data_IF_251886731005
#
_entry.id   IF_251886731005
#
_cell.length_a   1.000
_cell.length_b   1.000
_cell.length_c   1.000
_cell.angle_alpha   90.00
_cell.angle_beta   90.00
_cell.angle_gamma   90.00
#
_symmetry.space_group_name_H-M   'P 1'
#
loop_
_entity.id
_entity.type
_entity.pdbx_description
1 polymer ?
#
# COMPACT_ATOMS: atom_id res chain seq x y z
N UNK A 1 2.94 -23.97 -55.60
CA UNK A 1 1.82 -25.25 -55.03
C UNK A 1 1.87 -24.63 -53.34
N UNK A 2 1.44 -24.16 -52.50
CA UNK A 2 1.59 -24.46 -51.37
C UNK A 2 1.07 -25.48 -50.31
N UNK A 3 1.72 -26.64 -49.74
CA UNK A 3 0.89 -27.71 -49.08
C UNK A 3 0.06 -26.93 -47.76
N UNK A 4 -1.00 -27.30 -47.20
CA UNK A 4 -1.87 -26.50 -46.76
C UNK A 4 -1.59 -28.05 -45.08
N UNK A 5 -1.15 -27.52 -43.94
CA UNK A 5 -1.07 -28.67 -42.29
C UNK A 5 -2.63 -29.28 -42.56
N UNK A 6 -2.42 -30.39 -42.77
CA UNK A 6 -3.64 -31.57 -42.10
C UNK A 6 -3.68 -31.23 -40.83
N UNK A 7 -5.00 -31.19 -40.68
CA UNK A 7 -5.46 -31.39 -38.95
C UNK A 7 -5.95 -32.36 -38.62
N UNK A 8 -5.47 -33.24 -37.92
CA UNK A 8 -6.15 -34.30 -37.13
C UNK A 8 -7.14 -34.47 -36.08
N UNK A 9 -8.51 -35.06 -36.18
CA UNK A 9 -9.90 -34.74 -35.66
C UNK A 9 -9.24 -35.30 -33.73
N UNK A 10 -9.19 -35.09 -33.03
CA UNK A 10 -9.02 -35.85 -31.82
C UNK A 10 -10.40 -36.16 -31.29
N UNK A 11 -10.59 -37.13 -30.98
CA UNK A 11 -11.72 -38.37 -30.14
C UNK A 11 -12.71 -37.72 -29.66
N UNK A 12 -13.78 -37.73 -30.34
CA UNK A 12 -14.72 -37.63 -29.40
C UNK A 12 -15.28 -39.30 -28.25
N UNK A 13 -15.45 -38.82 -27.46
CA UNK A 13 -15.42 -39.45 -26.33
C UNK A 13 -17.11 -39.06 -25.73
N UNK A 14 -18.36 -40.20 -26.05
CA UNK A 14 -19.23 -39.56 -25.72
C UNK A 14 -19.22 -39.51 -23.96
N UNK A 15 -19.74 -38.92 -23.56
CA UNK A 15 -19.95 -38.53 -21.98
C UNK A 15 -21.79 -39.09 -21.84
N UNK A 16 -21.75 -39.96 -21.51
CA UNK A 16 -22.80 -40.47 -21.11
C UNK A 16 -23.50 -39.68 -20.08
N UNK A 17 -24.46 -39.53 -20.03
CA UNK A 17 -25.34 -38.43 -18.92
C UNK A 17 -25.56 -39.06 -17.72
N UNK A 18 -24.16 -37.96 -16.17
CA UNK A 18 -25.13 -37.83 -15.05
C UNK A 18 -25.81 -36.91 -15.36
N UNK A 19 -26.89 -37.01 -15.36
CA UNK A 19 -27.76 -36.16 -14.42
C UNK A 19 -27.77 -35.72 -12.69
N UNK A 20 -27.10 -34.99 -12.92
CA UNK A 20 -27.18 -34.42 -11.86
C UNK A 20 -28.09 -33.56 -10.97
N UNK A 21 -29.02 -33.74 -10.63
CA UNK A 21 -30.49 -32.91 -9.86
C UNK A 21 -29.78 -31.60 -9.27
N UNK A 22 -29.89 -30.47 -10.32
CA UNK A 22 -29.54 -29.37 -8.95
C UNK A 22 -30.26 -29.13 -8.21
N UNK A 23 -29.63 -28.82 -6.67
CA UNK A 23 -30.05 -29.01 -5.27
C UNK A 23 -30.57 -27.44 -5.69
N UNK A 24 -32.04 -27.32 -5.30
CA UNK A 24 -32.59 -25.81 -5.56
C UNK A 24 -31.80 -24.84 -4.05
N UNK A 25 -30.69 -24.77 -4.42
CA UNK A 25 -30.57 -23.59 -2.88
C UNK A 25 -31.45 -22.51 -3.30
N UNK A 26 -31.92 -22.34 -2.39
CA UNK A 26 -33.23 -21.34 -2.29
C UNK A 26 -32.05 -20.21 -2.10
N UNK A 27 -32.43 -19.00 -3.42
CA UNK A 27 -31.52 -17.33 -2.89
C UNK A 27 -32.00 -16.62 -1.75
N UNK A 28 -31.20 -17.19 -1.02
CA UNK A 28 -30.89 -16.31 0.10
C UNK A 28 -29.72 -15.55 -0.67
N UNK A 29 -30.18 -13.89 -1.17
CA UNK A 29 -29.39 -13.10 -1.45
C UNK A 29 -28.88 -12.27 -0.91
N UNK A 30 -27.81 -12.98 0.00
CA UNK A 30 -26.37 -12.62 0.31
C UNK A 30 -25.28 -11.70 -0.25
N UNK A 31 -25.58 -10.69 -0.99
CA UNK A 31 -24.57 -9.99 -1.41
C UNK A 31 -23.28 -11.14 -1.42
N UNK A 32 -22.31 -11.55 -2.57
CA UNK A 32 -21.51 -12.37 -2.35
C UNK A 32 -20.34 -11.30 -1.85
N UNK A 33 -19.59 -11.54 -0.65
CA UNK A 33 -18.26 -9.97 0.06
C UNK A 33 -17.13 -10.95 -0.89
N UNK A 34 -16.43 -9.75 -1.36
CA UNK A 34 -15.47 -9.53 -1.80
C UNK A 34 -14.31 -9.31 -0.57
N UNK A 35 -13.21 -10.31 -0.87
CA UNK A 35 -12.04 -10.32 0.42
C UNK A 35 -10.95 -10.21 -0.04
N UNK A 36 -10.06 -9.76 0.25
CA UNK A 36 -8.36 -9.80 -0.05
C UNK A 36 -7.65 -10.12 1.10
N UNK A 37 -7.22 -11.16 0.88
CA UNK A 37 -5.93 -12.12 1.40
C UNK A 37 -4.35 -11.96 1.22
N UNK A 38 -3.86 -11.84 2.14
CA UNK A 38 -2.48 -12.13 1.87
C UNK A 38 -1.58 -12.69 2.56
N UNK A 39 -0.57 -13.66 2.66
CA UNK A 39 -0.02 -14.79 3.20
C UNK A 39 1.56 -14.76 2.66
N UNK A 40 2.12 -14.58 3.84
CA UNK A 40 3.77 -15.05 3.68
C UNK A 40 4.04 -15.76 4.84
N UNK A 41 5.59 -17.11 4.12
CA UNK A 41 5.74 -18.06 4.92
C UNK A 41 6.94 -18.30 3.95
N UNK A 42 7.77 -19.13 5.04
CA UNK A 42 8.64 -19.89 4.19
C UNK A 42 8.87 -20.91 2.78
N UNK A 43 9.46 -20.47 1.96
CA UNK A 43 8.94 -21.24 1.00
C UNK A 43 9.02 -22.89 0.61
N UNK A 44 7.73 -23.61 0.08
CA UNK A 44 7.95 -25.21 0.32
C UNK A 44 6.76 -25.66 -0.70
N UNK A 45 7.30 -26.65 -1.55
CA UNK A 45 5.85 -27.51 -2.36
C UNK A 45 4.74 -27.63 -1.40
N UNK A 46 3.42 -27.38 -2.16
CA UNK A 46 1.81 -27.50 -1.79
C UNK A 46 1.26 -26.13 -0.93
N UNK A 47 1.89 -25.45 -1.23
CA UNK A 47 1.28 -24.23 -0.60
C UNK A 47 0.06 -23.65 -1.44
N UNK A 48 0.11 -23.41 -2.17
CA UNK A 48 -1.15 -22.84 -3.24
C UNK A 48 -2.10 -23.65 -3.17
N UNK A 49 -1.67 -25.08 -3.37
CA UNK A 49 -2.94 -25.75 -3.08
C UNK A 49 -3.30 -26.16 -2.13
N UNK A 50 -2.71 -25.99 -0.62
CA UNK A 50 -3.45 -26.29 0.65
C UNK A 50 -4.06 -24.62 0.99
N UNK A 51 -4.08 -23.72 0.46
CA UNK A 51 -4.44 -22.15 0.19
C UNK A 51 -5.79 -22.02 -0.35
N UNK A 52 -5.65 -23.20 -1.90
CA UNK A 52 -6.94 -23.04 -2.63
C UNK A 52 -7.93 -23.97 -2.07
N UNK A 53 -7.53 -25.00 -1.22
CA UNK A 53 -8.43 -26.29 -1.11
C UNK A 53 -9.11 -25.65 0.34
N UNK A 54 -8.19 -24.86 0.77
CA UNK A 54 -9.24 -24.23 2.19
C UNK A 54 -10.11 -23.02 1.75
N UNK A 55 -9.54 -22.15 0.41
CA UNK A 55 -10.69 -21.33 -0.13
C UNK A 55 -11.72 -21.73 -0.66
N UNK A 56 -11.59 -23.44 -1.47
CA UNK A 56 -12.46 -23.75 -1.76
C UNK A 56 -13.85 -24.26 -0.63
N UNK A 57 -12.81 -24.93 0.33
CA UNK A 57 -13.82 -25.42 1.56
C UNK A 57 -14.61 -24.37 2.37
N UNK A 58 -14.16 -22.78 2.24
CA UNK A 58 -15.22 -21.96 2.48
C UNK A 58 -16.02 -21.46 1.81
N UNK A 59 -16.34 -22.02 0.53
CA UNK A 59 -17.14 -21.62 -0.46
C UNK A 59 -16.70 -20.51 -1.35
N UNK A 60 -15.52 -20.27 -1.38
CA UNK A 60 -14.78 -19.11 -1.93
C UNK A 60 -14.42 -19.38 -3.24
N UNK A 61 -14.40 -18.71 -4.16
CA UNK A 61 -14.21 -18.09 -5.49
C UNK A 61 -12.54 -17.19 -5.95
N UNK A 62 -11.48 -17.76 -5.94
CA UNK A 62 -10.47 -16.61 -6.26
C UNK A 62 -10.51 -16.63 -7.61
N UNK A 63 -11.01 -14.89 -7.29
CA UNK A 63 -11.09 -14.11 -8.43
C UNK A 63 -9.88 -12.96 -9.22
N UNK A 64 -8.67 -13.10 -8.30
CA UNK A 64 -7.67 -12.62 -8.54
C UNK A 64 -6.14 -13.51 -7.70
N UNK A 65 -5.19 -13.86 -8.38
CA UNK A 65 -4.09 -14.48 -7.99
C UNK A 65 -2.74 -14.00 -8.22
N UNK A 66 -2.18 -13.52 -7.27
CA UNK A 66 -0.44 -12.65 -7.16
C UNK A 66 0.16 -13.51 -6.35
N UNK A 67 0.93 -14.04 -6.58
CA UNK A 67 2.20 -14.84 -5.75
C UNK A 67 4.21 -14.72 -6.58
N UNK A 68 4.68 -14.40 -5.80
CA UNK A 68 6.01 -14.14 -5.66
C UNK A 68 6.49 -15.56 -4.60
N UNK A 69 8.03 -15.66 -5.18
CA UNK A 69 9.24 -16.83 -4.39
C UNK A 69 10.36 -15.86 -4.55
N UNK A 70 10.77 -14.97 -2.92
CA UNK A 70 12.16 -14.54 -3.40
C UNK A 70 13.09 -15.72 -2.94
N UNK A 71 13.94 -15.59 -3.89
CA UNK A 71 15.07 -16.72 -4.34
C UNK A 71 15.97 -16.24 -2.98
N UNK A 72 16.21 -14.74 -2.31
CA UNK A 72 16.75 -14.22 -1.74
C UNK A 72 16.82 -14.00 -0.37
N UNK A 73 15.52 -14.54 -0.07
CA UNK A 73 15.38 -14.67 1.26
C UNK A 73 14.69 -16.39 1.66
N UNK A 74 14.26 -16.88 0.60
CA UNK A 74 13.53 -18.28 1.16
C UNK A 74 12.17 -17.92 1.27
N UNK A 75 11.66 -16.79 0.71
CA UNK A 75 10.25 -16.91 1.21
C UNK A 75 8.99 -16.68 0.44
N UNK A 76 8.16 -17.16 0.64
CA UNK A 76 7.16 -16.80 -0.81
C UNK A 76 5.46 -15.96 0.05
N UNK A 77 5.26 -15.19 -1.22
CA UNK A 77 4.58 -13.94 -1.14
C UNK A 77 3.01 -14.79 -1.83
N UNK A 78 1.85 -14.17 -1.39
CA UNK A 78 0.75 -14.45 -2.17
C UNK A 78 -0.39 -13.71 -1.94
N UNK A 79 -0.95 -12.97 -2.75
CA UNK A 79 -2.42 -11.94 -2.17
C UNK A 79 -3.39 -12.48 -3.52
N UNK A 80 -4.63 -12.75 -2.99
CA UNK A 80 -5.38 -13.17 -3.45
C UNK A 80 -6.97 -12.27 -3.59
N UNK A 81 -7.50 -12.15 -4.20
CA UNK A 81 -9.06 -11.67 -4.28
C UNK A 81 -9.83 -12.70 -4.08
N UNK A 82 -10.85 -12.89 -3.67
CA UNK A 82 -12.03 -14.25 -3.43
C UNK A 82 -13.17 -13.85 -2.86
N UNK A 83 -14.33 -14.18 -4.50
CA UNK A 83 -15.61 -13.84 -3.56
C UNK A 83 -15.60 -14.99 -2.84
N UNK A 84 -16.87 -14.60 -1.55
CA UNK A 84 -17.06 -15.81 -0.71
C UNK A 84 -18.36 -15.49 0.10
N UNK A 85 -19.52 -15.96 -0.22
CA UNK A 85 -21.24 -15.63 0.85
C UNK A 85 -20.64 -16.43 2.95
N UNK A 86 -19.82 -16.80 2.80
CA UNK A 86 -19.61 -17.25 4.26
C UNK A 86 -19.15 -15.55 5.01
N UNK A 87 -19.28 -15.90 6.36
CA UNK A 87 -18.66 -14.66 7.36
C UNK A 87 -17.38 -14.96 7.45
N UNK A 88 -16.76 -14.12 7.69
CA UNK A 88 -15.00 -13.81 8.19
C UNK A 88 -14.62 -14.63 8.92
N UNK A 89 -14.99 -14.91 10.24
CA UNK A 89 -15.16 -16.09 10.77
C UNK A 89 -15.10 -17.32 10.20
N UNK A 90 -16.05 -17.89 9.77
CA UNK A 90 -16.00 -19.13 9.24
C UNK A 90 -15.21 -18.95 7.56
N UNK A 91 -14.79 -18.18 6.93
CA UNK A 91 -13.39 -18.26 6.38
C UNK A 91 -12.46 -18.50 7.36
N UNK A 92 -12.36 -17.52 7.97
CA UNK A 92 -11.37 -17.96 8.86
C UNK A 92 -10.69 -19.51 9.41
N UNK A 93 -11.71 -19.94 9.72
CA UNK A 93 -12.03 -21.15 10.37
C UNK A 93 -11.38 -22.59 9.29
N UNK A 94 -11.58 -22.16 8.44
CA UNK A 94 -11.00 -22.71 6.99
C UNK A 94 -9.55 -23.02 7.08
N UNK A 95 -9.40 -21.66 6.93
CA UNK A 95 -7.84 -20.94 6.53
C UNK A 95 -6.93 -21.24 7.71
N UNK A 96 -7.52 -21.54 8.71
CA UNK A 96 -6.62 -21.39 9.97
C UNK A 96 -5.62 -22.74 10.28
N UNK A 97 -5.96 -24.00 9.86
CA UNK A 97 -4.87 -25.28 9.59
C UNK A 97 -4.17 -25.15 8.66
N UNK A 98 -4.35 -24.61 7.36
CA UNK A 98 -3.15 -23.93 6.66
C UNK A 98 -2.22 -23.23 7.12
N UNK A 99 -2.62 -22.04 8.14
CA UNK A 99 -2.08 -20.96 8.47
C UNK A 99 -0.92 -21.57 8.85
N UNK A 100 -1.39 -22.53 10.24
CA UNK A 100 -0.34 -23.57 11.59
C UNK A 100 0.37 -24.17 10.88
N UNK A 101 0.33 -24.78 9.84
CA UNK A 101 0.67 -25.84 9.13
C UNK A 101 1.79 -25.27 8.85
N UNK A 102 1.83 -24.15 7.82
CA UNK A 102 3.33 -23.35 7.07
C UNK A 102 3.40 -22.33 7.71
N UNK A 103 2.87 -22.17 9.21
CA UNK A 103 3.73 -20.80 9.90
C UNK A 103 3.29 -18.88 9.25
N UNK A 104 2.31 -19.44 8.23
CA UNK A 104 2.05 -18.02 7.84
C UNK A 104 1.61 -17.06 8.50
N UNK A 105 2.19 -15.61 8.23
CA UNK A 105 1.38 -14.40 8.69
C UNK A 105 1.21 -14.15 7.31
N UNK A 106 -0.31 -13.80 7.81
CA UNK A 106 -1.38 -13.23 7.09
C UNK A 106 -2.45 -12.19 7.40
N UNK A 107 -3.17 -11.65 6.36
CA UNK A 107 -4.19 -10.58 6.52
C UNK A 107 -5.39 -10.94 6.05
N UNK A 108 -6.51 -10.53 6.61
CA UNK A 108 -7.87 -10.78 5.35
C UNK A 108 -8.84 -9.14 5.50
N UNK A 109 -9.11 -8.42 4.59
CA UNK A 109 -9.77 -7.20 4.44
C UNK A 109 -11.02 -8.01 3.51
N UNK A 110 -11.97 -6.44 3.92
CA UNK A 110 -12.64 -6.73 2.72
C UNK A 110 -12.39 -5.70 1.66
N UNK A 111 -12.51 -6.09 0.45
CA UNK A 111 -12.23 -5.08 -0.79
C UNK A 111 -12.54 -4.23 -1.00
N UNK A 112 -12.41 -2.80 -1.29
CA UNK A 112 -12.43 -1.19 -0.84
C UNK A 112 -12.82 -1.40 0.67
N UNK A 113 -12.50 -1.56 1.53
CA UNK A 113 -12.44 -0.96 2.94
C UNK A 113 -11.37 0.14 2.94
N UNK A 114 -12.06 1.23 3.60
CA UNK A 114 -11.67 2.50 3.73
C UNK A 114 -9.93 1.99 4.68
N UNK A 115 -9.02 1.87 4.76
CA UNK A 115 -7.74 2.57 5.78
C UNK A 115 -7.89 3.60 7.02
N UNK A 116 -7.79 3.63 7.59
CA UNK A 116 -8.16 4.67 8.93
C UNK A 116 -6.53 5.31 8.60
N UNK A 117 -6.50 6.73 8.03
CA UNK A 117 -4.91 7.51 7.64
C UNK A 117 -4.76 8.54 8.38
N UNK A 118 -3.57 8.77 9.22
CA UNK A 118 -3.37 9.49 9.76
C UNK A 118 -2.11 10.55 8.63
N UNK A 119 -2.54 11.79 8.39
CA UNK A 119 -1.33 12.64 7.30
C UNK A 119 -0.74 13.74 8.64
N UNK A 120 0.71 13.56 8.39
CA UNK A 120 1.25 14.56 9.25
C UNK A 120 1.71 15.73 7.77
N UNK A 121 2.13 16.83 8.17
CA UNK A 121 2.76 17.94 7.63
C UNK A 121 3.41 18.98 7.98
N UNK A 122 4.26 19.52 7.04
CA UNK A 122 4.71 20.79 7.61
C UNK A 122 4.19 22.00 6.40
N UNK A 123 4.71 22.56 5.52
CA UNK A 123 4.35 23.82 5.37
C UNK A 123 4.21 23.48 3.66
N UNK A 124 4.44 22.72 2.94
CA UNK A 124 4.37 22.33 1.19
C UNK A 124 3.04 21.52 1.07
N UNK A 125 2.08 22.41 0.49
CA UNK A 125 0.56 22.13 -0.06
C UNK A 125 0.35 20.83 -0.64
N UNK A 126 1.14 20.67 -1.59
CA UNK A 126 1.35 19.79 -3.12
C UNK A 126 0.55 18.31 -3.16
N UNK A 127 1.56 17.50 -1.69
CA UNK A 127 1.34 15.93 -1.06
C UNK A 127 -0.33 16.00 -0.34
N UNK A 128 -0.56 17.05 0.39
CA UNK A 128 -1.82 17.07 1.19
C UNK A 128 -2.97 17.50 0.05
N UNK A 129 -2.91 18.52 -1.03
CA UNK A 129 -4.00 18.55 -1.48
C UNK A 129 -4.55 17.79 -2.77
N UNK A 130 -3.29 16.31 -3.11
CA UNK A 130 -3.56 15.62 -3.69
C UNK A 130 -4.44 14.80 -3.32
N UNK A 131 -3.66 14.40 -1.49
CA UNK A 131 -4.54 13.27 -1.23
C UNK A 131 -6.14 13.45 -0.69
N UNK A 132 -6.25 14.90 -0.45
CA UNK A 132 -7.78 15.04 -0.06
C UNK A 132 -8.28 15.24 -0.88
N UNK A 133 -8.36 15.09 -2.13
CA UNK A 133 -8.74 15.44 -3.69
C UNK A 133 -9.25 14.18 -4.13
N UNK A 134 -8.31 13.61 -3.68
CA UNK A 134 -8.53 11.82 -4.00
C UNK A 134 -9.26 10.97 -3.25
N UNK A 135 -9.01 11.39 -2.03
CA UNK A 135 -10.11 10.73 -0.87
C UNK A 135 -11.29 11.32 -0.80
N UNK A 136 -11.45 12.71 -1.28
CA UNK A 136 -12.98 13.24 -0.92
C UNK A 136 -14.06 12.74 -2.94
N UNK A 137 -13.00 11.94 -3.83
CA UNK A 137 -13.27 11.65 -5.21
C UNK A 137 -13.06 10.55 -5.27
N UNK A 138 -13.35 9.39 -3.78
CA UNK A 138 -13.37 8.04 -3.74
C UNK A 138 -12.05 7.85 -5.03
N UNK A 139 -11.19 7.80 -5.01
CA UNK A 139 -10.24 7.57 -5.67
C UNK A 139 -9.15 6.81 -5.20
N UNK A 140 -9.03 6.93 -3.75
CA UNK A 140 -8.46 6.04 -2.68
C UNK A 140 -8.99 4.94 -1.25
N UNK A 141 -8.96 4.21 -1.20
CA UNK A 141 -9.49 3.55 -0.15
C UNK A 141 -9.56 3.85 1.22
N UNK A 142 -9.12 5.29 1.35
CA UNK A 142 -8.73 5.35 2.98
C UNK A 142 -10.07 6.53 3.63
N UNK A 143 -9.61 6.62 4.53
CA UNK A 143 -10.20 7.53 5.87
C UNK A 143 -9.43 8.69 6.58
N UNK A 144 -9.46 9.83 6.31
CA UNK A 144 -8.55 10.96 7.14
C UNK A 144 -9.18 11.48 8.10
N UNK A 145 -9.27 11.29 9.11
CA UNK A 145 -9.81 11.39 10.52
C UNK A 145 -9.56 12.85 10.91
N UNK A 146 -8.40 12.87 10.80
CA UNK A 146 -7.58 14.07 10.83
C UNK A 146 -5.80 14.33 10.24
N UNK A 147 -5.45 15.89 10.13
CA UNK A 147 -4.32 16.10 9.18
C UNK A 147 -3.63 16.79 10.78
N UNK A 148 -2.09 16.56 10.78
CA UNK A 148 -1.27 16.91 11.90
C UNK A 148 -0.57 17.38 11.32
N UNK A 149 -0.09 19.04 11.76
CA UNK A 149 0.79 19.95 11.14
C UNK A 149 1.74 20.41 11.94
N UNK A 150 3.17 20.36 12.11
CA UNK A 150 4.29 21.12 13.10
C UNK A 150 4.08 22.98 12.77
N UNK A 151 3.41 23.27 12.00
CA UNK A 151 2.36 25.07 11.48
C UNK A 151 1.22 25.07 10.98
N UNK A 152 0.69 26.39 10.89
CA UNK A 152 -0.55 26.12 10.70
C UNK A 152 -0.57 26.39 9.08
N UNK A 153 -0.04 26.06 8.20
CA UNK A 153 -0.18 26.87 6.87
C UNK A 153 -1.20 26.33 6.31
N UNK A 154 -1.25 24.70 6.59
CA UNK A 154 -2.40 23.82 5.69
C UNK A 154 -3.60 24.17 6.39
N UNK A 155 -4.09 24.60 7.24
CA UNK A 155 -5.10 24.53 7.93
C UNK A 155 -6.49 25.06 7.52
N UNK A 156 -6.19 26.08 6.15
CA UNK A 156 -7.41 26.02 5.64
C UNK A 156 -7.62 25.23 4.36
N UNK A 157 -6.69 24.67 3.54
CA UNK A 157 -6.76 23.37 2.69
C UNK A 157 -7.72 22.41 3.37
N UNK A 158 -6.80 22.56 4.20
CA UNK A 158 -7.68 20.88 5.29
C UNK A 158 -9.10 21.24 5.55
N UNK A 159 -9.33 22.23 5.75
CA UNK A 159 -11.13 23.17 5.98
C UNK A 159 -11.43 22.83 5.11
N UNK A 160 -11.15 23.00 3.53
CA UNK A 160 -11.62 23.66 2.32
C UNK A 160 -12.42 21.70 2.14
N UNK A 161 -11.60 20.89 2.33
CA UNK A 161 -11.79 19.39 2.32
C UNK A 161 -13.05 18.61 3.39
N UNK A 162 -13.38 19.03 4.53
CA UNK A 162 -14.07 19.03 5.67
C UNK A 162 -13.28 18.14 6.46
N UNK A 163 -11.41 18.25 6.46
CA UNK A 163 -10.87 17.35 7.36
C UNK A 163 -10.84 18.26 7.85
N UNK A 164 -10.67 17.52 9.71
CA UNK A 164 -9.96 18.18 11.13
C UNK A 164 -8.63 18.02 10.63
N UNK A 165 -8.02 19.92 11.31
CA UNK A 165 -6.61 19.55 11.32
C UNK A 165 -5.85 20.54 12.54
N UNK A 166 -4.89 19.87 13.12
CA UNK A 166 -4.51 19.80 14.24
C UNK A 166 -2.91 20.85 14.05
N UNK A 167 -2.89 21.80 14.92
CA UNK A 167 -1.65 22.42 15.03
C UNK A 167 -0.73 21.99 16.18
N UNK A 168 0.74 21.74 16.23
CA UNK A 168 1.76 21.65 17.37
C UNK A 168 2.98 21.66 16.64
N UNK A 169 3.49 22.84 17.29
CA UNK A 169 4.83 23.65 17.11
C UNK A 169 6.07 22.37 17.78
N UNK A 170 6.56 22.19 17.10
CA UNK A 170 8.15 21.67 17.17
C UNK A 170 9.22 22.52 17.35
N UNK A 171 9.51 22.69 18.43
CA UNK A 171 10.60 24.27 18.44
C UNK A 171 11.84 23.52 19.05
N UNK A 172 11.72 22.63 19.84
CA UNK A 172 12.85 21.58 20.97
C UNK A 172 12.75 20.52 20.78
N UNK A 173 13.70 19.37 21.86
CA UNK A 173 13.54 18.01 22.29
C UNK A 173 12.08 17.62 23.20
N UNK A 174 11.64 19.07 23.86
CA UNK A 174 10.71 18.63 24.72
C UNK A 174 9.37 18.47 24.33
N UNK A 175 9.22 19.65 23.14
CA UNK A 175 8.04 19.95 22.52
C UNK A 175 7.85 18.51 21.33
N UNK A 176 9.22 18.02 20.67
CA UNK A 176 8.93 16.85 19.95
C UNK A 176 8.05 15.77 20.95
N UNK A 177 8.95 15.57 21.99
CA UNK A 177 8.41 14.18 22.69
C UNK A 177 7.38 14.39 23.27
N UNK A 178 6.71 15.59 23.18
CA UNK A 178 4.83 15.34 23.64
C UNK A 178 4.40 15.95 22.49
N UNK A 179 4.41 16.07 21.22
CA UNK A 179 3.93 16.01 19.98
C UNK A 179 3.82 14.47 19.81
N UNK A 180 5.03 13.55 19.84
CA UNK A 180 4.54 12.15 19.45
C UNK A 180 3.83 11.50 20.42
N UNK A 181 4.19 11.68 21.69
CA UNK A 181 3.04 10.85 22.59
C UNK A 181 1.67 11.52 22.70
N UNK A 182 1.56 12.55 22.33
CA UNK A 182 -0.11 12.87 21.69
C UNK A 182 -0.49 12.06 20.41
N UNK A 183 0.39 12.24 19.57
CA UNK A 183 0.42 11.18 18.14
C UNK A 183 -0.25 9.70 18.82
N UNK A 184 0.84 9.18 19.61
CA UNK A 184 0.59 7.86 19.72
C UNK A 184 -1.11 7.59 20.48
N UNK A 185 -1.07 8.30 21.47
CA UNK A 185 -2.91 8.31 21.61
C UNK A 185 -3.87 8.57 21.10
N UNK A 186 -3.53 10.26 20.05
CA UNK A 186 -4.66 9.83 18.71
C UNK A 186 -4.60 8.76 18.19
N UNK A 187 -3.78 7.84 17.56
CA UNK A 187 -3.30 7.17 16.54
C UNK A 187 -4.26 5.68 17.34
N UNK A 188 -3.81 5.39 18.45
CA UNK A 188 -4.42 4.14 19.54
C UNK A 188 -6.25 4.40 19.36
N UNK A 189 -6.11 5.81 19.80
CA UNK A 189 -7.81 6.15 20.11
C UNK A 189 -8.77 6.01 18.56
N UNK A 190 -8.12 6.66 17.90
CA UNK A 190 -9.45 6.59 16.60
C UNK A 190 -8.73 5.42 15.58
N UNK A 191 -7.77 4.31 15.67
CA UNK A 191 -7.63 3.31 15.39
C UNK A 191 -7.46 3.57 13.97
N UNK A 192 -5.91 4.61 14.10
CA UNK A 192 -5.30 4.57 12.75
C UNK A 192 -4.73 3.66 12.00
N UNK A 193 -4.28 3.09 11.09
CA UNK A 193 -3.24 2.11 10.56
C UNK A 193 -2.63 2.47 9.74
N UNK A 194 -2.76 3.58 8.86
CA UNK A 194 -1.42 4.10 8.17
C UNK A 194 -1.31 5.78 8.86
N UNK A 195 0.14 5.71 8.63
CA UNK A 195 0.65 7.68 8.95
C UNK A 195 1.19 7.48 8.06
N UNK A 196 0.95 8.75 7.12
CA UNK A 196 1.62 9.61 5.95
C UNK A 196 2.46 10.72 6.56
N UNK A 197 3.56 11.01 6.12
CA UNK A 197 4.50 12.07 6.18
C UNK A 197 4.76 12.79 4.94
N UNK A 198 3.71 13.85 4.56
CA UNK A 198 3.05 14.44 3.65
C UNK A 198 4.18 15.77 3.23
N UNK A 199 5.44 15.68 3.16
CA UNK A 199 6.44 16.51 3.29
C UNK A 199 6.60 16.83 4.95
N UNK A 200 6.47 16.18 5.79
CA UNK A 200 6.21 16.58 7.33
C UNK A 200 7.98 16.09 7.56
N UNK A 201 8.01 17.73 7.68
CA UNK A 201 10.37 17.89 7.94
C UNK A 201 10.36 17.97 8.95
N UNK A 202 9.95 16.60 10.43
CA UNK A 202 10.71 16.13 11.12
C UNK A 202 11.03 14.94 11.15
N UNK A 203 11.90 14.86 11.99
CA UNK A 203 12.44 13.14 12.00
C UNK A 203 11.57 12.78 13.13
N UNK A 204 11.07 11.38 13.14
CA UNK A 204 10.36 10.76 14.55
C UNK A 204 11.91 9.77 14.94
N UNK A 205 10.84 9.86 16.44
CA UNK A 205 12.25 9.66 16.90
C UNK A 205 11.92 7.32 16.85
N UNK A 206 13.29 7.18 17.14
CA UNK A 206 13.40 5.72 16.79
C UNK A 206 12.07 4.94 17.60
N UNK A 207 11.63 5.10 18.82
CA UNK A 207 10.87 4.85 19.65
C UNK A 207 9.84 4.72 19.12
N UNK A 208 9.21 6.02 18.29
CA UNK A 208 7.40 6.11 17.61
C UNK A 208 7.90 5.08 16.49
N UNK A 209 8.83 5.22 15.62
CA UNK A 209 9.24 4.29 14.15
C UNK A 209 8.79 3.14 14.62
N UNK A 210 9.73 1.99 16.03
CA UNK A 210 9.63 0.77 16.44
C UNK A 210 8.19 0.04 16.27
N UNK A 211 7.77 1.57 16.96
CA UNK A 211 5.91 1.02 17.90
C UNK A 211 4.86 0.70 16.41
N UNK A 212 5.07 1.37 15.42
CA UNK A 212 4.22 1.70 13.72
C UNK A 212 5.13 1.27 13.08
N UNK A 213 6.00 0.26 13.09
CA UNK A 213 7.03 -0.13 11.92
C UNK A 213 5.56 -0.79 10.67
N UNK A 214 6.12 -0.63 9.50
CA UNK A 214 5.51 -0.92 8.47
C UNK A 214 4.22 -0.33 8.24
N UNK A 215 3.59 0.79 9.05
CA UNK A 215 2.67 1.66 8.98
C UNK A 215 2.74 3.17 8.71
N UNK A 216 4.15 3.67 8.77
CA UNK A 216 4.42 4.33 8.33
C UNK A 216 5.11 4.86 7.11
N UNK A 217 4.55 6.01 5.86
CA UNK A 217 5.04 6.05 4.78
C UNK A 217 5.08 7.10 4.62
N UNK A 218 6.79 7.74 3.95
CA UNK A 218 7.66 8.55 3.83
C UNK A 218 7.40 9.06 2.49
N UNK A 219 7.61 10.65 1.70
CA UNK A 219 8.20 10.96 0.67
C UNK A 219 9.20 11.75 0.52
N UNK A 220 10.20 10.86 0.14
CA UNK A 220 11.14 11.70 -0.18
C UNK A 220 11.54 12.39 -1.36
N UNK A 221 11.91 13.35 -1.35
CA UNK A 221 11.89 14.52 -2.65
C UNK A 221 13.02 13.95 -3.45
N UNK A 222 13.58 13.12 -3.59
CA UNK A 222 14.58 12.87 -4.37
C UNK A 222 14.34 10.92 -4.78
N UNK A 223 15.08 10.51 -5.90
CA UNK A 223 15.34 9.34 -6.15
C UNK A 223 16.14 8.57 -5.36
N UNK A 224 15.80 7.72 -4.37
CA UNK A 224 16.86 7.07 -3.43
C UNK A 224 17.70 6.07 -4.23
N UNK A 225 18.84 6.36 -3.77
CA UNK A 225 20.28 6.47 -2.73
C UNK A 225 20.35 7.87 -3.44
N UNK A 226 20.28 8.45 -4.39
CA UNK A 226 21.21 9.91 -4.51
C UNK A 226 19.96 10.95 -4.36
N UNK A 227 21.31 11.83 -3.85
CA UNK A 227 20.75 13.71 -3.27
C UNK A 227 20.07 13.56 -1.88
N UNK A 228 20.62 12.85 -0.84
CA UNK A 228 20.73 12.97 0.31
C UNK A 228 20.42 14.31 0.99
N UNK A 229 19.54 15.17 1.99
CA UNK A 229 19.61 16.14 2.41
C UNK A 229 19.10 17.34 2.06
N UNK A 230 19.11 18.16 2.26
CA UNK A 230 18.78 19.39 2.07
C UNK A 230 18.51 20.29 0.66
N UNK A 231 17.28 20.64 -0.04
CA UNK A 231 17.19 21.37 -1.43
C UNK A 231 17.95 20.86 -2.24
N UNK A 232 17.31 19.15 -2.36
CA UNK A 232 18.03 18.28 -3.84
C UNK A 232 17.56 19.08 -5.09
N UNK A 233 16.72 19.51 -5.05
CA UNK A 233 16.17 20.45 -6.88
C UNK A 233 17.47 21.50 -6.87
N UNK A 234 17.98 21.87 -6.09
CA UNK A 234 18.90 23.17 -5.96
C UNK A 234 20.34 22.22 -6.01
N UNK A 235 20.82 21.35 -5.76
CA UNK A 235 21.87 20.47 -6.18
C UNK A 235 21.90 19.78 -7.36
N UNK A 236 20.64 19.32 -7.83
CA UNK A 236 20.39 18.61 -9.18
C UNK A 236 20.32 19.48 -10.42
N UNK A 237 20.10 20.82 -10.29
CA UNK A 237 19.79 22.11 -10.97
C UNK A 237 21.88 22.26 -11.17
N UNK A 238 22.27 22.15 -10.04
CA UNK A 238 24.22 22.59 -10.25
C UNK A 238 24.66 21.85 -10.86
N UNK A 239 24.26 20.84 -10.85
CA UNK A 239 24.64 19.50 -10.96
C UNK A 239 24.05 18.98 -12.85
N UNK A 240 23.20 19.75 -13.70
CA UNK A 240 22.76 19.69 -14.37
C UNK A 240 22.55 17.79 -14.66
N UNK A 241 21.37 17.79 -13.63
CA UNK A 241 21.30 16.34 -13.74
C UNK A 241 19.77 15.96 -15.23
N UNK A 242 19.92 14.91 -15.63
CA UNK A 242 19.12 14.55 -17.08
C UNK A 242 17.43 14.18 -16.38
N UNK A 243 17.72 13.91 -14.64
CA UNK A 243 16.71 13.03 -14.27
C UNK A 243 16.17 13.42 -12.81
N UNK A 244 15.66 13.82 -12.55
CA UNK A 244 14.87 14.00 -10.85
C UNK A 244 13.37 13.23 -10.38
N UNK A 245 13.62 13.06 -9.50
CA UNK A 245 12.48 11.70 -9.10
C UNK A 245 11.81 11.79 -7.69
N UNK A 246 11.19 11.05 -7.10
CA UNK A 246 10.58 10.99 -5.90
C UNK A 246 10.37 9.87 -5.26
N UNK A 247 10.67 9.41 -4.16
CA UNK A 247 10.69 8.13 -3.13
C UNK A 247 9.82 7.54 -2.49
N UNK A 248 8.57 7.02 -2.73
CA UNK A 248 8.14 6.66 -1.30
C UNK A 248 8.54 5.33 -0.59
N UNK A 249 8.70 5.47 0.35
CA UNK A 249 9.20 4.66 1.41
C UNK A 249 8.41 4.18 2.99
N UNK A 250 8.61 2.85 2.94
CA UNK A 250 8.33 2.70 4.70
C UNK A 250 9.62 3.37 5.43
N UNK A 251 9.06 4.07 6.68
CA UNK A 251 9.78 4.59 7.82
C UNK A 251 11.15 3.83 8.86
N UNK A 252 11.95 3.87 9.14
CA UNK A 252 12.85 2.79 9.46
C UNK A 252 13.22 3.79 10.83
N UNK A 253 14.17 3.71 11.55
CA UNK A 253 14.78 4.48 12.08
C UNK A 253 16.40 5.05 11.51
N UNK A 254 16.18 4.26 11.07
CA UNK A 254 17.66 5.33 9.97
C UNK A 254 17.23 5.72 8.81
N UNK A 255 17.01 7.43 8.61
CA UNK A 255 16.92 8.20 7.72
C UNK A 255 17.20 8.11 6.45
N UNK A 256 15.62 8.08 5.67
CA UNK A 256 15.47 7.63 4.21
C UNK A 256 16.43 6.14 4.05
N UNK A 257 16.09 5.51 4.67
CA UNK A 257 17.16 4.20 4.05
C UNK A 257 15.62 3.14 4.05
N UNK A 258 14.47 2.82 4.73
CA UNK A 258 13.19 1.99 5.05
C UNK A 258 12.79 1.92 3.08
N UNK A 259 12.17 0.58 3.33
CA UNK A 259 12.00 -0.57 2.27
C UNK A 259 11.30 0.49 1.40
N UNK A 260 11.91 0.55 0.32
CA UNK A 260 11.13 1.86 -1.16
C UNK A 260 9.75 0.61 -1.29
N UNK A 261 8.60 1.59 -1.81
CA UNK A 261 7.51 1.05 -2.35
C UNK A 261 7.52 1.71 -3.62
N UNK A 262 7.40 2.83 -3.81
CA UNK A 262 6.99 3.82 -5.06
C UNK A 262 8.51 4.61 -5.38
N UNK A 263 8.73 4.57 -6.92
CA UNK A 263 9.72 5.61 -7.50
C UNK A 263 9.49 6.01 -8.70
N UNK A 264 9.26 7.56 -9.17
CA UNK A 264 9.02 8.37 -10.33
C UNK A 264 9.92 8.71 -10.56
N UNK A 265 10.56 8.65 -12.10
CA UNK A 265 11.46 9.85 -12.31
C UNK A 265 10.42 10.86 -13.25
N UNK A 266 11.55 11.45 -13.97
CA UNK A 266 11.17 12.60 -14.70
C UNK A 266 12.49 13.22 -15.75
N UNK A 267 12.37 12.93 -16.51
CA UNK A 267 13.30 14.14 -17.78
C UNK A 267 12.75 15.80 -17.48
N UNK A 268 14.59 15.75 -17.37
CA UNK A 268 14.78 17.85 -17.58
C UNK A 268 15.41 18.11 -18.17
N UNK A 269 16.02 19.19 -18.74
CA UNK A 269 16.86 19.72 -19.48
C UNK A 269 17.46 20.86 -18.96
N UNK A 270 18.30 20.89 -19.31
CA UNK A 270 19.48 22.65 -19.38
C UNK A 270 18.92 23.76 -19.54
N UNK A 271 17.24 23.74 -20.16
CA UNK A 271 16.83 25.14 -19.84
C UNK A 271 15.82 25.40 -19.05
N UNK A 272 15.57 24.06 -17.96
CA UNK A 272 14.75 23.62 -17.15
C UNK A 272 15.49 24.85 -15.46
N UNK A 273 14.89 26.19 -15.43
CA UNK A 273 14.82 26.67 -14.30
C UNK A 273 14.70 26.05 -12.72
N UNK A 274 15.63 26.20 -11.92
CA UNK A 274 15.36 25.89 -10.24
C UNK A 274 14.19 25.54 -9.70
N UNK A 275 13.10 26.61 -10.29
CA UNK A 275 11.48 27.29 -9.74
C UNK A 275 11.17 26.00 -10.59
N UNK A 276 11.39 25.82 -12.15
CA UNK A 276 10.25 24.85 -12.62
C UNK A 276 11.12 23.22 -12.41
N UNK A 277 11.98 23.11 -12.02
CA UNK A 277 12.94 21.98 -11.28
C UNK A 277 11.78 21.23 -9.60
N UNK A 278 11.50 22.71 -9.41
CA UNK A 278 10.55 22.44 -8.07
C UNK A 278 9.50 21.94 -8.50
N UNK A 279 8.44 22.54 -9.10
CA UNK A 279 7.34 22.30 -9.50
C UNK A 279 7.16 21.01 -10.39
N UNK A 280 8.42 20.30 -11.12
CA UNK A 280 7.93 19.22 -11.83
C UNK A 280 8.02 18.25 -10.24
N UNK A 281 8.53 18.24 -9.61
CA UNK A 281 9.05 17.34 -8.67
C UNK A 281 8.53 17.28 -7.86
N UNK A 282 7.69 18.52 -7.32
CA UNK A 282 6.05 18.24 -6.53
C UNK A 282 5.06 17.70 -7.25
N UNK A 283 5.03 17.78 -8.54
CA UNK A 283 4.30 16.85 -9.36
C UNK A 283 4.33 15.06 -9.09
N UNK A 284 5.46 14.82 -9.23
CA UNK A 284 6.06 13.87 -9.31
C UNK A 284 6.08 12.90 -7.76
N UNK A 285 6.19 13.97 -6.47
CA UNK A 285 5.90 13.91 -5.09
C UNK A 285 5.02 13.07 -5.20
N UNK A 286 4.01 13.96 -5.45
CA UNK A 286 2.13 13.36 -5.17
C UNK A 286 1.74 12.34 -6.01
N UNK A 287 2.07 12.24 -7.05
CA UNK A 287 1.69 11.09 -7.83
C UNK A 287 2.65 10.05 -7.15
N UNK A 288 3.85 10.05 -6.36
CA UNK A 288 4.36 8.76 -5.95
C UNK A 288 3.87 8.43 -4.66
N UNK A 289 3.58 9.36 -3.77
CA UNK A 289 3.14 9.18 -2.71
C UNK A 289 1.76 8.47 -3.16
N UNK A 290 0.82 9.11 -3.29
CA UNK A 290 -0.82 8.71 -3.38
C UNK A 290 -0.57 6.91 -4.47
N UNK A 291 0.21 6.82 -4.76
CA UNK A 291 0.38 5.43 -5.87
C UNK A 291 1.11 4.11 -4.74
N UNK A 292 1.59 4.69 -3.92
CA UNK A 292 1.75 4.20 -2.63
C UNK A 292 1.36 3.94 -1.51
N UNK A 293 0.31 4.47 -1.45
CA UNK A 293 -0.79 4.94 -0.33
C UNK A 293 -2.09 4.16 -0.75
N UNK A 294 -2.00 4.27 -2.21
CA UNK A 294 -2.94 2.71 -3.13
C UNK A 294 -2.56 2.16 -2.62
N UNK A 295 -1.52 1.68 -3.09
CA UNK A 295 -0.94 0.06 -2.94
C UNK A 295 -0.79 -0.68 -1.41
N UNK A 296 -0.85 0.14 -1.02
CA UNK A 296 -0.67 -0.31 0.83
C UNK A 296 -2.75 0.03 1.04
N UNK A 297 -3.05 0.31 0.77
CA UNK A 297 -4.41 0.55 1.21
C UNK A 297 -5.36 -1.21 0.70
N UNK A 298 -4.89 -0.62 -0.75
CA UNK A 298 -5.17 -2.44 -1.35
C UNK A 298 -4.45 -3.57 -0.97
N UNK A 299 -3.98 -3.05 0.00
CA UNK A 299 -3.12 -4.91 0.28
C UNK A 299 -2.01 -5.83 -0.61
N UNK A 300 -1.71 -4.63 -1.39
CA UNK A 300 -0.62 -4.71 -2.33
C UNK A 300 0.95 -4.43 -2.24
N UNK A 301 1.37 -4.14 -1.27
CA UNK A 301 2.60 -3.98 -0.67
C UNK A 301 2.87 -5.03 0.74
N UNK A 302 3.45 -5.86 0.15
CA UNK A 302 3.94 -7.01 1.25
C UNK A 302 6.07 -7.03 1.78
N UNK A 303 5.92 -7.26 2.69
CA UNK A 303 7.65 -6.43 3.34
C UNK A 303 8.40 -7.96 3.02
N UNK A 304 9.71 -7.72 2.54
CA UNK A 304 10.98 -8.62 2.40
C UNK A 304 11.90 -8.41 2.93
N UNK A 305 12.37 -8.33 4.33
CA UNK A 305 13.37 -7.83 4.99
C UNK A 305 13.10 -6.11 4.59
N UNK A 306 14.33 -6.08 3.60
CA UNK A 306 14.90 -4.26 3.66
C UNK A 306 14.15 -3.76 2.35
N UNK A 307 13.38 -4.88 1.36
CA UNK A 307 12.44 -4.78 0.29
C UNK A 307 11.22 -5.19 0.81
N UNK A 308 9.80 -4.29 -0.36
CA UNK A 308 9.03 -4.71 -0.86
C UNK A 308 8.91 -5.38 -1.99
N UNK A 309 7.89 -6.32 -1.84
CA UNK A 309 6.90 -7.16 -2.59
C UNK A 309 5.60 -6.35 -3.16
N UNK A 310 5.83 -6.02 -4.54
CA UNK A 310 4.68 -5.19 -4.56
C UNK A 310 3.55 -5.97 -5.64
N UNK A 311 2.38 -6.39 -5.42
CA UNK A 311 1.39 -6.65 -6.82
C UNK A 311 0.49 -5.46 -6.94
N UNK A 312 0.79 -5.11 -8.42
CA UNK A 312 0.29 -4.32 -9.51
C UNK A 312 -1.12 -5.04 -9.61
#
# INVERSE_FOLDING_TARGET
MPIAPRWIPIFSASCDDVILTPNRLDPMTSEAKHWVLTLVCDDQPGIVHAISGAVVAAAGNITESQQFSSEDTGRFFIRLQIESNVSREAFVAELQPVIDRYGMTWHLDEVGRKVRTLVLVSKSAHCLNDILFRQRANQLPIEIPAVFGNHADLAELASFYDVKFETHAITDAGSKAAFEHMLRDYIHAAGIELIVLARFMQVLSPEFVAEFEGRIINIHHSFLPGFKGANPYAQAHARGVKLIGATAHFVTADLDEGPIIEQNVVRVTHSDSKKRLVSIGQDVESKTLVQAMRWFAEHRVLLDGDRTIIFE
#
